data_IF_784032263696
#
_entry.id   IF_784032263696
#
_cell.length_a   1.000
_cell.length_b   1.000
_cell.length_c   1.000
_cell.angle_alpha   90.00
_cell.angle_beta   90.00
_cell.angle_gamma   90.00
#
_symmetry.space_group_name_H-M   'P 1'
#
loop_
_entity.id
_entity.type
_entity.pdbx_description
1 polymer ?
#
# COMPACT_ATOMS: atom_id res chain seq x y z
N UNK A 1 7.37 -14.58 -10.84
CA UNK A 1 7.38 -15.71 -10.00
C UNK A 1 6.75 -16.64 -10.71
N UNK A 2 5.33 -16.55 -11.41
CA UNK A 2 4.57 -17.36 -11.85
C UNK A 2 4.56 -18.08 -13.29
N UNK A 3 5.70 -17.21 -14.02
CA UNK A 3 5.97 -18.02 -15.20
C UNK A 3 6.79 -19.32 -15.14
N UNK A 4 6.01 -20.56 -15.48
CA UNK A 4 6.63 -22.24 -15.36
C UNK A 4 8.00 -22.39 -15.54
N UNK A 5 8.54 -21.93 -16.29
CA UNK A 5 10.39 -21.57 -16.38
C UNK A 5 11.19 -20.50 -14.95
N UNK A 6 10.01 -20.41 -14.16
CA UNK A 6 11.25 -19.15 -12.85
C UNK A 6 11.69 -20.64 -12.07
N UNK A 7 11.70 -21.71 -11.70
CA UNK A 7 12.25 -22.11 -11.31
C UNK A 7 13.34 -23.02 -11.27
N UNK A 8 13.50 -22.97 -12.89
CA UNK A 8 14.83 -23.46 -13.74
C UNK A 8 15.80 -22.18 -14.13
N UNK A 9 15.11 -21.38 -13.96
CA UNK A 9 15.76 -19.86 -14.52
C UNK A 9 17.41 -19.34 -14.10
N UNK A 10 18.16 -19.45 -14.96
CA UNK A 10 19.15 -18.99 -13.80
C UNK A 10 19.37 -17.30 -13.91
N UNK A 11 19.22 -16.99 -13.29
CA UNK A 11 18.96 -15.53 -12.32
C UNK A 11 20.37 -14.96 -12.08
N UNK A 12 21.57 -15.65 -12.16
CA UNK A 12 22.88 -15.37 -11.63
C UNK A 12 23.38 -13.92 -11.71
N UNK A 13 22.76 -13.60 -12.64
CA UNK A 13 23.43 -12.42 -13.20
C UNK A 13 22.62 -10.89 -12.69
N UNK A 14 21.62 -10.78 -12.17
CA UNK A 14 21.05 -10.11 -10.67
C UNK A 14 21.41 -10.12 -9.81
N UNK A 15 21.82 -8.54 -9.71
CA UNK A 15 22.24 -7.99 -8.38
C UNK A 15 21.49 -7.77 -7.71
N UNK A 16 20.32 -7.10 -8.29
CA UNK A 16 19.06 -6.23 -7.90
C UNK A 16 18.54 -6.20 -8.42
N UNK A 17 17.04 -6.29 -7.95
CA UNK A 17 15.79 -5.93 -8.12
C UNK A 17 14.96 -4.74 -7.40
N UNK A 18 14.30 -4.10 -8.31
CA UNK A 18 13.89 -2.67 -7.42
C UNK A 18 12.24 -3.00 -8.23
N UNK A 19 11.59 -2.15 -6.45
CA UNK A 19 10.32 -2.32 -7.01
C UNK A 19 9.77 -0.84 -6.33
N UNK A 20 8.61 -0.67 -6.88
CA UNK A 20 8.05 0.76 -6.36
C UNK A 20 6.75 0.92 -7.18
N UNK A 21 6.06 2.30 -6.50
CA UNK A 21 4.84 2.48 -7.36
C UNK A 21 3.27 1.58 -6.74
N UNK A 22 3.92 0.58 -6.45
CA UNK A 22 2.86 -0.33 -5.53
C UNK A 22 3.17 -1.19 -4.49
N UNK A 23 2.39 -1.37 -3.58
CA UNK A 23 2.97 -2.22 -2.46
C UNK A 23 3.40 -4.04 -2.95
N UNK A 24 4.67 -4.08 -2.54
CA UNK A 24 5.74 -5.47 -2.99
C UNK A 24 5.08 -6.44 -1.77
N UNK A 25 4.58 -7.47 -2.33
CA UNK A 25 3.93 -8.72 -0.87
C UNK A 25 5.52 -9.36 -0.42
N UNK A 26 5.50 -9.69 0.83
CA UNK A 26 7.13 -9.69 1.43
C UNK A 26 7.46 -11.63 1.33
N UNK A 27 6.44 -12.09 0.52
CA UNK A 27 6.49 -13.72 0.14
C UNK A 27 7.42 -13.34 -1.23
N UNK A 28 7.03 -12.66 -1.93
CA UNK A 28 7.73 -12.17 -2.65
C UNK A 28 9.46 -11.41 -2.76
N UNK A 29 9.10 -10.60 -1.96
CA UNK A 29 10.48 -9.93 -1.72
C UNK A 29 11.37 -11.48 -0.89
N UNK A 30 10.89 -12.07 0.04
CA UNK A 30 11.82 -13.62 0.63
C UNK A 30 11.94 -14.72 -0.53
N UNK A 31 11.07 -14.85 -1.57
CA UNK A 31 11.22 -15.54 -2.68
C UNK A 31 12.67 -15.62 -3.36
N UNK A 32 12.87 -14.28 -3.99
CA UNK A 32 14.12 -13.55 -4.53
C UNK A 32 15.57 -13.70 -3.14
N UNK A 33 15.11 -13.33 -2.03
CA UNK A 33 15.89 -13.16 -1.61
C UNK A 33 16.78 -14.93 -1.18
N UNK A 34 15.94 -15.73 -1.45
CA UNK A 34 16.25 -16.78 -1.40
C UNK A 34 17.19 -17.41 -2.55
N UNK A 35 17.23 -16.59 -3.75
CA UNK A 35 17.78 -16.92 -4.41
C UNK A 35 18.94 -16.12 -4.77
N UNK A 36 19.20 -15.57 -3.58
CA UNK A 36 20.43 -14.17 -3.73
C UNK A 36 20.30 -13.16 -4.07
N UNK A 37 18.99 -13.08 -4.48
CA UNK A 37 18.96 -11.28 -5.41
C UNK A 37 18.18 -10.31 -4.09
N UNK A 38 19.27 -9.49 -4.10
CA UNK A 38 18.32 -8.59 -3.13
C UNK A 38 17.04 -7.60 -4.01
N UNK A 39 15.95 -7.58 -3.10
CA UNK A 39 14.75 -6.93 -3.78
C UNK A 39 14.83 -5.64 -3.06
N UNK A 40 14.98 -4.92 -3.42
CA UNK A 40 14.96 -3.59 -2.63
C UNK A 40 13.45 -2.50 -3.44
N UNK A 41 13.07 -1.97 -2.00
CA UNK A 41 11.95 -1.12 -2.45
C UNK A 41 12.33 0.30 -2.16
N UNK A 42 11.38 0.96 -3.65
CA UNK A 42 11.29 2.65 -3.49
C UNK A 42 9.72 3.05 -3.05
N UNK A 43 10.06 4.23 -2.57
CA UNK A 43 8.78 5.07 -2.14
C UNK A 43 9.24 6.00 -2.92
N UNK A 44 8.17 7.04 -3.25
CA UNK A 44 7.96 7.98 -3.87
C UNK A 44 6.32 8.64 -4.91
N UNK A 45 6.47 9.56 -5.28
CA UNK A 45 5.48 9.95 -6.29
C UNK A 45 6.13 10.81 -7.17
N UNK A 46 5.69 11.64 -8.38
CA UNK A 46 6.12 12.70 -9.05
C UNK A 46 6.42 13.51 -8.69
N UNK A 47 5.79 14.12 -7.53
CA UNK A 47 5.87 15.07 -6.81
C UNK A 47 7.13 15.22 -5.76
N UNK A 48 7.77 14.08 -5.84
CA UNK A 48 8.96 13.94 -5.04
C UNK A 48 9.99 13.88 -5.52
N UNK A 49 10.28 13.67 -7.01
CA UNK A 49 11.24 13.60 -8.09
C UNK A 49 12.16 12.64 -8.15
N UNK A 50 11.91 11.23 -8.13
CA UNK A 50 10.72 10.36 -7.73
C UNK A 50 11.17 9.88 -6.24
N UNK A 51 12.01 9.47 -5.55
CA UNK A 51 12.08 8.98 -3.97
C UNK A 51 11.65 9.69 -3.44
N UNK A 52 11.09 9.34 -2.15
CA UNK A 52 10.89 9.89 -1.21
C UNK A 52 12.04 9.19 0.25
N UNK A 53 11.90 7.80 -0.43
CA UNK A 53 12.69 7.18 0.60
C UNK A 53 13.03 5.76 -0.61
N UNK A 54 13.79 5.24 0.29
CA UNK A 54 14.66 3.70 -0.43
C UNK A 54 15.14 2.90 0.94
N UNK A 55 15.15 1.43 0.75
CA UNK A 55 15.25 0.34 0.79
C UNK A 55 16.38 -0.54 0.49
N UNK A 56 17.52 -0.21 0.68
CA UNK A 56 18.86 -0.51 0.19
C UNK A 56 19.02 -2.17 0.55
N UNK A 57 19.59 -2.86 -0.58
CA UNK A 57 20.01 -4.26 -0.50
C UNK A 57 20.46 -4.69 0.78
N UNK A 58 21.25 -3.92 1.44
CA UNK A 58 21.63 -4.76 2.97
C UNK A 58 20.44 -4.62 3.61
N UNK A 59 19.60 -3.83 3.78
CA UNK A 59 18.33 -4.33 4.69
C UNK A 59 17.25 -4.97 4.11
N UNK A 60 17.26 -5.46 3.03
CA UNK A 60 16.20 -5.76 2.55
C UNK A 60 15.19 -6.81 2.91
N UNK A 61 15.90 -7.59 3.33
CA UNK A 61 15.72 -8.87 4.32
C UNK A 61 14.98 -8.79 5.94
N UNK A 62 16.03 -7.91 6.26
CA UNK A 62 15.92 -7.62 7.64
C UNK A 62 15.02 -6.43 8.31
N UNK A 63 14.47 -5.76 7.14
CA UNK A 63 13.55 -4.85 6.84
C UNK A 63 12.31 -5.22 6.05
N UNK A 64 11.57 -6.26 6.32
CA UNK A 64 10.68 -6.58 5.27
C UNK A 64 9.51 -5.80 5.22
N UNK A 65 8.74 -5.51 4.58
CA UNK A 65 7.66 -4.78 4.21
C UNK A 65 8.22 -2.77 4.23
N UNK A 66 9.26 -2.76 4.31
CA UNK A 66 9.66 -1.05 4.69
C UNK A 66 9.90 -0.87 3.57
N UNK A 67 9.76 0.55 3.27
CA UNK A 67 10.10 1.44 2.20
C UNK A 67 11.40 2.17 2.00
N UNK A 68 11.96 1.68 2.98
CA UNK A 68 13.53 2.35 3.60
C UNK A 68 13.23 3.78 4.36
N UNK A 69 14.62 4.09 4.18
CA UNK A 69 15.10 5.54 4.61
C UNK A 69 15.05 6.47 3.59
N UNK A 70 14.94 8.35 3.61
CA UNK A 70 15.01 9.18 3.19
C UNK A 70 16.12 9.21 2.55
N UNK A 71 16.73 9.55 0.88
CA UNK A 71 17.96 9.77 0.88
C UNK A 71 17.99 11.26 1.53
N UNK A 72 19.69 11.65 1.04
CA UNK A 72 20.38 12.64 1.75
C UNK A 72 19.35 13.86 1.48
N UNK A 73 19.42 14.81 2.32
CA UNK A 73 18.62 16.00 2.34
C UNK A 73 17.15 15.86 2.26
N UNK A 74 16.58 15.24 2.03
CA UNK A 74 15.13 14.47 2.64
C UNK A 74 14.89 14.06 4.09
N UNK A 75 13.93 15.23 4.32
CA UNK A 75 13.05 14.56 5.78
C UNK A 75 12.09 13.82 5.49
N UNK A 76 11.49 13.22 6.82
CA UNK A 76 9.96 12.46 6.30
C UNK A 76 9.87 12.62 8.02
N UNK A 77 8.46 12.63 7.89
CA UNK A 77 7.84 13.04 9.13
C UNK A 77 6.42 12.07 8.74
N UNK A 78 5.73 11.82 10.36
CA UNK A 78 4.77 10.71 10.33
C UNK A 78 3.44 12.02 11.00
N UNK A 79 2.55 12.47 10.35
CA UNK A 79 1.75 13.40 11.39
C UNK A 79 -0.29 12.79 11.44
N UNK A 80 0.04 13.36 12.54
CA UNK A 80 -2.19 13.48 12.99
C UNK A 80 -2.78 14.46 11.81
N UNK A 81 -4.16 14.06 12.24
CA UNK A 81 -4.78 14.93 11.35
C UNK A 81 -4.89 16.22 12.18
N UNK A 82 -4.20 16.74 13.10
CA UNK A 82 -3.68 18.27 13.57
C UNK A 82 -2.47 18.42 12.62
N UNK A 83 -2.07 18.37 12.20
CA UNK A 83 -0.83 17.83 11.40
C UNK A 83 0.78 18.37 12.50
N UNK A 84 0.64 17.75 13.54
CA UNK A 84 1.39 17.19 14.80
C UNK A 84 2.52 15.73 14.24
N UNK A 85 3.26 16.00 14.60
CA UNK A 85 4.41 14.97 14.76
C UNK A 85 3.94 13.78 15.18
N UNK A 86 4.02 12.33 15.50
CA UNK A 86 3.50 11.27 15.95
C UNK A 86 4.71 10.88 16.27
N UNK A 87 4.66 9.74 17.26
CA UNK A 87 5.64 8.72 17.70
C UNK A 87 5.81 7.88 16.85
N UNK A 88 7.19 7.13 17.14
CA UNK A 88 7.75 5.95 16.45
C UNK A 88 6.58 5.01 16.65
N UNK A 89 6.26 4.18 15.39
CA UNK A 89 5.43 2.77 15.00
C UNK A 89 4.14 3.18 15.35
N UNK A 90 3.36 4.84 15.60
CA UNK A 90 2.50 5.52 15.32
C UNK A 90 1.84 5.95 13.88
N UNK A 91 0.75 5.79 13.48
CA UNK A 91 0.41 6.22 12.41
C UNK A 91 0.03 7.22 12.04
N UNK A 92 0.52 7.90 10.57
CA UNK A 92 -0.46 8.99 10.24
C UNK A 92 0.08 9.60 8.92
N UNK A 93 -0.54 10.32 8.36
CA UNK A 93 -0.49 10.91 7.37
C UNK A 93 1.50 11.21 6.98
N UNK A 94 2.66 10.97 5.61
CA UNK A 94 3.51 10.91 5.63
C UNK A 94 3.81 12.04 5.07
N UNK A 95 4.65 13.05 5.57
CA UNK A 95 4.90 14.30 4.69
C UNK A 95 6.61 14.27 4.88
N UNK A 96 6.60 14.75 3.28
CA UNK A 96 8.34 14.76 2.81
C UNK A 96 8.71 16.30 2.51
N UNK A 97 9.74 16.88 2.99
CA UNK A 97 10.64 17.67 2.89
C UNK A 97 11.65 17.60 1.96
N UNK A 98 12.14 18.43 1.62
CA UNK A 98 13.38 18.37 0.93
C UNK A 98 13.32 19.32 -0.35
N UNK A 99 14.94 18.95 -1.16
CA UNK A 99 14.75 19.90 -2.54
C UNK A 99 14.39 19.15 -3.88
N UNK A 100 14.32 17.89 -3.69
CA UNK A 100 13.35 16.94 -4.38
C UNK A 100 12.11 17.00 -4.12
N UNK A 101 11.26 17.89 -3.73
CA UNK A 101 9.62 18.33 -3.67
C UNK A 101 9.73 19.12 -4.92
N UNK A 102 8.64 19.38 -5.15
CA UNK A 102 7.74 20.18 -6.86
C UNK A 102 8.03 21.23 -6.56
N UNK A 103 8.07 22.51 -7.41
CA UNK A 103 7.95 23.69 -7.06
C UNK A 103 6.07 24.06 -6.58
N UNK A 104 5.74 23.18 -7.29
CA UNK A 104 4.24 23.12 -7.52
C UNK A 104 3.24 22.74 -8.53
N UNK A 105 1.74 22.59 -8.47
CA UNK A 105 1.09 22.04 -9.69
C UNK A 105 0.94 22.92 -10.43
N UNK A 106 0.91 22.75 -12.27
CA UNK A 106 1.19 23.89 -13.16
C UNK A 106 -0.18 23.89 -13.47
N UNK A 107 0.08 26.08 -13.12
CA UNK A 107 -1.79 26.41 -13.10
C UNK A 107 -2.58 25.79 -11.89
N UNK A 108 -2.14 25.62 -10.96
CA UNK A 108 -2.85 25.01 -9.73
C UNK A 108 -2.08 25.61 -8.30
N UNK A 109 -2.20 26.60 -7.83
CA UNK A 109 -1.90 27.29 -6.88
C UNK A 109 -2.88 26.77 -5.63
N UNK A 110 -4.08 26.58 -5.56
CA UNK A 110 -5.13 26.04 -4.79
C UNK A 110 -4.65 24.59 -4.33
N UNK A 111 -4.05 23.55 -5.29
CA UNK A 111 -4.01 22.52 -5.28
C UNK A 111 -2.49 22.73 -4.82
N UNK A 112 -1.43 23.74 -5.30
CA UNK A 112 -0.20 23.23 -4.18
C UNK A 112 -0.12 23.92 -3.03
N UNK A 113 -0.81 25.23 -2.57
CA UNK A 113 -1.34 25.44 -1.29
C UNK A 113 -1.53 24.50 -0.22
N UNK A 114 -2.42 23.37 -0.99
CA UNK A 114 -2.80 22.34 0.03
C UNK A 114 -2.36 21.41 -0.35
N UNK A 115 -1.50 21.28 -0.87
CA UNK A 115 0.13 19.91 -0.72
C UNK A 115 1.13 20.11 -0.71
N UNK A 116 1.64 21.73 -0.22
CA UNK A 116 2.50 22.09 0.40
C UNK A 116 2.38 22.96 1.43
N UNK A 117 2.82 22.48 2.96
CA UNK A 117 2.30 23.92 4.05
C UNK A 117 3.37 24.96 3.69
N UNK A 118 2.67 25.78 4.80
CA UNK A 118 4.05 27.06 4.84
C UNK A 118 5.10 26.72 5.43
N UNK A 119 5.12 25.85 6.34
CA UNK A 119 7.30 25.13 6.40
C UNK A 119 7.80 24.64 5.25
N UNK A 120 6.94 24.13 4.08
CA UNK A 120 7.41 23.50 3.06
C UNK A 120 7.64 21.96 2.97
N UNK A 121 6.75 21.40 3.93
CA UNK A 121 6.51 20.35 3.74
C UNK A 121 4.97 19.72 2.92
N UNK A 122 5.88 18.87 2.25
CA UNK A 122 4.58 18.07 1.20
C UNK A 122 3.90 17.17 2.17
N UNK A 123 2.31 17.28 1.67
CA UNK A 123 1.61 16.36 2.36
C UNK A 123 1.16 15.11 1.27
N UNK A 124 1.41 14.24 1.43
CA UNK A 124 1.92 12.61 0.67
C UNK A 124 0.00 12.58 -0.12
N UNK A 125 -0.54 12.10 1.22
CA UNK A 125 -1.89 11.64 1.14
C UNK A 125 -1.69 10.47 1.16
N UNK A 126 -0.59 10.10 1.56
CA UNK A 126 -0.23 8.43 1.88
C UNK A 126 -0.32 8.64 3.52
N UNK A 127 -0.47 7.25 4.32
CA UNK A 127 -0.74 6.56 5.85
C UNK A 127 0.30 5.87 6.11
N UNK A 128 1.24 6.14 6.84
CA UNK A 128 2.24 5.54 7.18
C UNK A 128 2.97 5.42 8.82
N UNK A 129 3.91 4.76 8.89
CA UNK A 129 4.65 5.02 10.37
C UNK A 129 6.67 4.80 10.15
N UNK A 130 7.21 5.83 11.03
CA UNK A 130 8.47 5.15 10.97
C UNK A 130 8.77 4.38 11.97
N UNK A 131 9.74 3.23 12.33
CA UNK A 131 10.06 2.29 13.16
C UNK A 131 11.28 3.49 14.18
N UNK A 132 11.44 3.18 15.32
CA UNK A 132 12.52 3.32 15.95
C UNK A 132 13.85 3.39 15.43
N UNK A 133 14.50 2.73 14.35
CA UNK A 133 15.64 3.20 13.56
C UNK A 133 15.00 4.26 12.01
N UNK A 134 14.13 4.51 11.98
CA UNK A 134 13.18 5.61 11.46
C UNK A 134 13.19 5.30 9.99
N UNK A 135 13.04 3.83 10.08
CA UNK A 135 12.69 3.22 8.32
C UNK A 135 10.84 3.39 8.50
N UNK A 136 10.74 3.84 6.94
CA UNK A 136 8.98 4.18 6.55
C UNK A 136 8.37 2.63 6.62
N UNK A 137 7.04 2.48 7.11
CA UNK A 137 6.20 1.71 6.26
C UNK A 137 5.35 2.19 5.67
N UNK A 138 4.36 1.99 4.76
CA UNK A 138 3.19 2.88 4.06
C UNK A 138 1.95 1.83 4.34
N UNK A 139 1.32 2.05 4.95
CA UNK A 139 0.04 1.29 5.33
C UNK A 139 -0.90 1.50 4.11
N UNK A 140 -1.51 2.79 3.43
CA UNK A 140 -2.65 2.83 2.34
C UNK A 140 -2.41 4.27 2.52
N UNK A 141 -3.72 4.95 1.54
CA UNK A 141 -3.55 5.68 1.16
C UNK A 141 -4.63 6.47 2.07
N UNK A 142 -4.52 7.72 2.12
CA UNK A 142 -5.62 7.91 2.97
C UNK A 142 -7.12 8.49 2.54
N UNK A 143 -7.47 8.56 1.75
CA UNK A 143 -8.65 8.36 1.01
C UNK A 143 -8.95 7.18 0.83
N UNK A 144 -8.32 5.93 0.84
CA UNK A 144 -8.73 4.78 0.57
C UNK A 144 -8.90 4.28 2.06
N UNK A 145 -8.16 5.12 3.16
CA UNK A 145 -8.87 4.19 4.31
C UNK A 145 -10.56 4.34 4.47
N UNK A 146 -10.85 3.08 5.06
CA UNK A 146 -12.27 2.63 5.43
C UNK A 146 -12.29 3.21 6.97
N UNK A 147 -13.35 3.77 7.58
CA UNK A 147 -13.43 3.81 8.67
C UNK A 147 -14.98 3.20 8.58
N UNK A 148 -14.58 2.26 9.37
CA UNK A 148 -15.47 1.15 10.61
C UNK A 148 -16.22 1.14 11.31
N UNK A 149 -17.39 1.29 11.76
CA UNK A 149 -17.55 1.09 13.61
C UNK A 149 -16.92 2.01 14.10
N UNK A 150 -15.80 3.48 13.54
CA UNK A 150 -15.22 4.58 14.28
C UNK A 150 -13.84 3.94 14.12
N UNK A 151 -13.25 2.86 13.70
CA UNK A 151 -11.93 2.28 13.96
C UNK A 151 -11.40 2.38 12.03
N UNK A 152 -9.93 2.82 11.79
CA UNK A 152 -9.44 3.20 10.88
C UNK A 152 -8.57 1.56 10.51
N UNK A 153 -9.78 1.26 9.08
CA UNK A 153 -9.15 0.11 8.62
C UNK A 153 -8.06 0.71 7.17
N UNK A 154 -7.11 0.24 7.36
CA UNK A 154 -6.26 -0.01 6.07
C UNK A 154 -6.18 -1.23 4.80
N UNK A 155 -6.88 -0.57 3.84
CA UNK A 155 -7.40 -1.74 2.79
C UNK A 155 -5.86 -2.59 2.23
N UNK A 156 -5.44 -1.79 2.01
CA UNK A 156 -3.59 -2.78 1.74
C UNK A 156 -3.19 -3.73 2.35
N UNK A 157 -3.38 -4.06 4.02
CA UNK A 157 -3.31 -4.94 5.03
C UNK A 157 -4.05 -5.83 5.08
N UNK A 158 -5.84 -5.44 4.57
CA UNK A 158 -6.50 -6.90 3.83
C UNK A 158 -6.34 -7.25 3.19
N UNK A 159 -6.10 -6.75 2.16
CA UNK A 159 -5.82 -7.34 0.51
C UNK A 159 -4.78 -7.98 0.72
N UNK A 160 -3.61 -7.41 1.15
CA UNK A 160 -2.62 -8.15 1.73
C UNK A 160 -2.78 -10.01 2.35
N UNK A 161 -3.99 -10.05 3.52
CA UNK A 161 -3.85 -11.15 3.40
C UNK A 161 -5.04 -12.15 2.68
N UNK A 162 -5.86 -11.37 2.36
CA UNK A 162 -7.11 -12.21 1.08
C UNK A 162 -6.68 -12.69 0.16
N UNK A 163 -5.34 -11.77 -0.24
CA UNK A 163 -4.78 -12.23 -1.23
C UNK A 163 -3.43 -13.64 -1.24
N UNK A 164 -3.60 -14.34 0.26
CA UNK A 164 -3.14 -15.45 0.15
C UNK A 164 -3.83 -16.48 0.06
N UNK A 165 -5.43 -16.37 -0.15
CA UNK A 165 -6.39 -17.47 -0.56
C UNK A 165 -6.13 -18.32 -1.75
N UNK A 166 -6.30 -19.23 -1.61
CA UNK A 166 -6.14 -20.11 -2.76
C UNK A 166 -6.83 -20.02 -4.09
N UNK A 167 -8.10 -19.38 -3.75
CA UNK A 167 -9.33 -19.09 -5.24
C UNK A 167 -9.25 -17.55 -5.03
N UNK A 168 -8.32 -16.74 -4.43
CA UNK A 168 -7.99 -15.28 -5.26
C UNK A 168 -7.29 -14.83 -5.93
N UNK A 169 -7.11 -14.24 -7.14
CA UNK A 169 -6.42 -14.03 -8.11
C UNK A 169 -5.94 -12.72 -8.35
N UNK A 170 -7.20 -11.83 -7.97
CA UNK A 170 -7.06 -10.71 -7.63
C UNK A 170 -7.75 -10.00 -6.68
N UNK A 171 -7.07 -9.03 -5.47
CA UNK A 171 -8.73 -8.50 -4.48
C UNK A 171 -7.83 -7.01 -4.66
N UNK A 172 -8.92 -6.21 -4.36
CA UNK A 172 -9.06 -4.90 -3.71
C UNK A 172 -10.53 -4.53 -2.47
N UNK A 173 -9.96 -4.07 -1.94
CA UNK A 173 -10.80 -3.40 -0.67
C UNK A 173 -11.21 -2.06 -0.77
N UNK A 174 -12.25 -1.88 -0.10
CA UNK A 174 -13.08 -0.17 -0.32
C UNK A 174 -14.04 -0.55 0.98
N UNK A 175 -13.96 0.65 1.34
CA UNK A 175 -15.25 1.30 1.95
C UNK A 175 -16.23 1.47 1.24
N UNK A 176 -17.74 0.98 1.43
CA UNK A 176 -19.10 1.43 0.87
C UNK A 176 -19.59 1.77 2.06
N UNK A 177 -21.00 2.68 1.54
CA UNK A 177 -21.76 3.11 2.98
C UNK A 177 -22.55 1.90 3.28
N UNK A 178 -22.67 1.88 4.88
CA UNK A 178 -23.29 1.25 6.18
C UNK A 178 -23.88 1.70 7.28
N UNK A 179 -25.31 1.73 7.30
CA UNK A 179 -25.81 2.44 8.23
C UNK A 179 -25.59 2.29 9.91
N UNK A 180 -25.05 0.95 9.58
CA UNK A 180 -24.48 0.50 11.10
C UNK A 180 -23.12 0.80 11.29
N UNK A 181 -22.49 0.52 10.47
CA UNK A 181 -20.51 0.81 10.20
C UNK A 181 -20.43 2.45 10.08
N UNK A 182 -21.06 2.79 9.30
CA UNK A 182 -20.65 4.00 8.75
C UNK A 182 -20.36 3.68 7.07
N UNK A 183 -19.30 3.00 7.34
CA UNK A 183 -18.93 2.14 5.81
C UNK A 183 -18.47 0.65 6.41
N UNK A 184 -18.83 -0.34 5.48
CA UNK A 184 -18.66 -1.23 5.34
C UNK A 184 -17.44 -2.09 4.75
N UNK A 185 -16.39 -2.47 5.03
CA UNK A 185 -14.84 -3.57 4.42
C UNK A 185 -15.78 -4.60 3.75
N UNK A 186 -15.44 -3.79 2.33
CA UNK A 186 -15.84 -4.70 1.41
C UNK A 186 -14.71 -5.15 0.05
N UNK A 187 -14.81 -6.39 -0.09
CA UNK A 187 -13.37 -7.31 -0.31
C UNK A 187 -14.31 -6.92 -1.74
N UNK A 188 -13.64 -6.72 -2.70
CA UNK A 188 -13.91 -7.42 -4.95
C UNK A 188 -12.89 -7.79 -5.15
N UNK A 189 -13.08 -9.21 -5.51
CA UNK A 189 -11.99 -10.33 -5.68
C UNK A 189 -12.44 -10.73 -7.33
N UNK A 190 -11.33 -11.12 -7.96
CA UNK A 190 -11.54 -11.75 -8.96
C UNK A 190 -10.93 -13.50 -8.84
N UNK A 191 -11.48 -14.44 -8.86
CA UNK A 191 -11.26 -15.57 -8.49
C UNK A 191 -10.33 -16.27 -9.77
N UNK A 192 -9.53 -17.27 -9.22
CA UNK A 192 -9.06 -18.11 -10.30
C UNK A 192 -10.31 -19.17 -10.93
N UNK A 193 -9.43 -19.57 -11.95
CA UNK A 193 -10.68 -20.26 -13.17
C UNK A 193 -11.04 -21.19 -12.25
N UNK A 194 -12.50 -21.59 -12.54
CA UNK A 194 -13.12 -22.73 -11.93
C UNK A 194 -13.44 -22.71 -10.20
N UNK A 195 -12.94 -21.41 -9.62
CA UNK A 195 -13.07 -21.49 -7.87
C UNK A 195 -14.33 -20.72 -7.89
N UNK A 196 -14.78 -20.59 -6.38
CA UNK A 196 -15.71 -20.43 -6.00
C UNK A 196 -15.58 -19.90 -4.54
N UNK A 197 -16.55 -18.92 -4.10
CA UNK A 197 -15.75 -17.83 -2.82
C UNK A 197 -16.74 -17.66 -2.55
N UNK A 198 -17.31 -18.06 -1.13
CA UNK A 198 -18.20 -17.38 -0.37
C UNK A 198 -17.64 -16.10 0.46
N UNK A 199 -18.21 -15.40 1.19
CA UNK A 199 -18.27 -14.35 2.56
C UNK A 199 -17.50 -15.13 3.39
N UNK A 200 -18.04 -16.57 3.71
CA UNK A 200 -17.94 -16.61 4.95
C UNK A 200 -16.62 -17.76 5.19
N UNK A 201 -16.16 -18.16 4.14
CA UNK A 201 -15.14 -18.65 3.35
C UNK A 201 -13.97 -17.68 3.67
N UNK A 202 -13.73 -16.53 2.91
CA UNK A 202 -13.18 -15.71 2.94
C UNK A 202 -12.58 -14.97 4.31
N UNK A 203 -13.55 -15.04 5.36
CA UNK A 203 -13.63 -14.41 6.79
C UNK A 203 -13.13 -15.21 7.26
N UNK A 204 -13.15 -16.66 7.12
CA UNK A 204 -12.95 -17.67 7.85
C UNK A 204 -11.26 -18.08 8.20
N UNK A 205 -11.33 -18.15 6.46
CA UNK A 205 -9.10 -17.78 6.16
C UNK A 205 -8.44 -16.38 6.90
N UNK A 206 -9.28 -15.20 6.88
CA UNK A 206 -8.78 -14.11 7.50
C UNK A 206 -8.66 -13.74 8.94
N UNK A 207 -9.51 -14.70 9.85
CA UNK A 207 -9.54 -14.40 11.00
C UNK A 207 -8.69 -14.68 12.06
N UNK A 208 -8.06 -15.56 11.73
CA UNK A 208 -6.44 -15.92 12.14
C UNK A 208 -5.29 -14.77 11.94
N UNK A 209 -5.48 -14.23 10.52
CA UNK A 209 -4.53 -12.95 10.75
C UNK A 209 -4.94 -11.85 11.14
N UNK A 210 -6.21 -11.18 10.57
CA UNK A 210 -6.55 -9.75 11.13
C UNK A 210 -7.56 -9.79 12.15
N UNK A 211 -7.13 -8.66 12.93
CA UNK A 211 -8.27 -7.77 13.79
C UNK A 211 -9.75 -7.84 13.03
N UNK A 212 -11.09 -8.51 14.35
CA UNK A 212 -12.22 -8.72 13.66
C UNK A 212 -12.67 -7.57 13.42
N UNK A 213 -12.67 -6.43 13.42
CA UNK A 213 -13.18 -5.15 12.78
C UNK A 213 -12.51 -4.76 11.42
N UNK A 214 -11.68 -5.58 10.67
CA UNK A 214 -10.66 -5.10 9.26
C UNK A 214 -11.04 -6.61 8.51
N UNK A 215 -12.11 -7.39 9.35
CA UNK A 215 -12.72 -8.74 8.45
C UNK A 215 -13.85 -7.72 7.26
N UNK A 216 -14.12 -8.82 6.33
CA UNK A 216 -14.80 -7.78 4.91
C UNK A 216 -16.33 -8.28 5.52
N UNK A 217 -17.12 -7.50 5.98
CA UNK A 217 -18.73 -7.53 5.80
C UNK A 217 -19.09 -8.05 4.71
N UNK A 218 -18.44 -7.46 3.46
CA UNK A 218 -19.09 -7.87 1.95
C UNK A 218 -18.15 -8.49 0.99
N UNK A 219 -18.60 -9.29 0.06
CA UNK A 219 -17.55 -9.85 -0.82
C UNK A 219 -18.37 -9.96 -2.32
N UNK A 220 -17.89 -9.05 -3.38
CA UNK A 220 -18.15 -9.47 -4.60
C UNK A 220 -16.90 -10.20 -5.53
N UNK A 221 -17.65 -10.74 -6.26
CA UNK A 221 -16.85 -11.33 -7.26
C UNK A 221 -16.91 -10.91 -8.52
N UNK A 222 -15.96 -10.37 -8.90
CA UNK A 222 -16.06 -9.70 -10.54
C UNK A 222 -15.02 -10.50 -11.45
N UNK A 223 -15.19 -10.64 -13.05
CA UNK A 223 -14.54 -11.18 -13.83
C UNK A 223 -12.24 -10.25 -13.82
N UNK A 224 -12.47 -9.39 -13.35
CA UNK A 224 -11.27 -8.15 -13.28
C UNK A 224 -11.62 -7.23 -13.03
N UNK A 225 -10.61 -6.75 -11.95
CA UNK A 225 -10.74 -4.92 -11.57
C UNK A 225 -10.16 -4.20 -12.58
N UNK A 226 -11.01 -3.34 -12.28
CA UNK A 226 -10.54 -2.02 -13.02
C UNK A 226 -9.41 -1.37 -13.41
N UNK A 227 -8.27 -1.27 -14.13
CA UNK A 227 -6.84 -1.02 -13.87
C UNK A 227 -6.47 0.71 -14.87
N UNK A 228 -5.66 1.24 -14.07
CA UNK A 228 -5.20 2.10 -15.75
C UNK A 228 -4.45 1.87 -16.42
N UNK A 229 -3.95 2.54 -17.17
CA UNK A 229 -3.06 2.20 -18.28
C UNK A 229 -1.50 1.98 -17.67
N UNK A 230 -1.33 1.96 -16.29
CA UNK A 230 -0.03 1.93 -15.52
C UNK A 230 -0.47 0.67 -14.76
N UNK A 231 -1.58 -0.58 -15.10
CA UNK A 231 -1.58 -1.08 -13.70
C UNK A 231 -2.69 -1.08 -12.77
N UNK A 232 -2.46 0.55 -12.40
CA UNK A 232 -2.91 0.53 -11.08
C UNK A 232 -4.25 0.40 -10.75
N UNK A 233 -4.88 -0.40 -9.73
CA UNK A 233 -7.03 -0.49 -9.34
C UNK A 233 -7.54 0.83 -9.24
N UNK A 234 -8.07 0.90 -9.85
CA UNK A 234 -9.42 2.08 -10.18
C UNK A 234 -10.18 2.12 -8.78
N UNK A 235 -10.07 2.26 -7.85
CA UNK A 235 -10.94 1.77 -6.45
C UNK A 235 -12.09 2.74 -6.30
N UNK A 236 -11.65 4.35 -7.10
CA UNK A 236 -12.82 4.94 -6.92
C UNK A 236 -14.04 4.43 -7.76
N UNK A 237 -13.24 3.59 -9.10
CA UNK A 237 -14.95 3.01 -9.97
C UNK A 237 -15.36 2.23 -9.40
N UNK A 238 -14.79 1.05 -8.54
CA UNK A 238 -15.40 0.40 -7.29
C UNK A 238 -16.39 0.98 -6.86
N UNK A 239 -15.94 1.76 -6.25
CA UNK A 239 -17.23 2.43 -5.29
C UNK A 239 -18.40 2.78 -6.12
N UNK A 240 -17.97 3.72 -7.02
CA UNK A 240 -18.91 4.42 -7.80
C UNK A 240 -20.03 2.60 -8.28
N UNK A 241 -19.19 1.73 -8.70
CA UNK A 241 -20.28 0.53 -9.53
C UNK A 241 -20.91 -0.42 -8.52
N UNK A 242 -20.53 -0.21 -6.78
CA UNK A 242 -20.57 -0.88 -5.69
C UNK A 242 -21.92 -0.21 -5.12
N UNK A 243 -21.92 0.81 -4.99
CA UNK A 243 -22.52 2.22 -3.95
C UNK A 243 -23.95 1.97 -4.19
#
# INVERSE_FOLDING_TARGET
SQHPAFSTADLSSIDILIVGAAPCPESLISLYGERGISFCQGYGLTETSPFASFLGPQRCLEKLGSAGLPPVHTDIRIVDGSNSPVAALERGEICIKGPNIMKGYWNRPDATASAIDELGWFHSGDVGYLDEEGYLYICDRLKDMVISGGENVYPAEVESVLFEHPAVAEVAVIGLPDDKWGEAVTAVAALVPDADLSLEELRSFAETKLARYKLPLRLHVVDALPRNPAGKVLKFQLRESLA
#
